data_IF_023981311870
#
_entry.id   IF_023981311870
#
_cell.length_a   1.000
_cell.length_b   1.000
_cell.length_c   1.000
_cell.angle_alpha   90.00
_cell.angle_beta   90.00
_cell.angle_gamma   90.00
#
_symmetry.space_group_name_H-M   'P 1'
#
loop_
_entity.id
_entity.type
_entity.pdbx_description
1 polymer ?
#
# COMPACT_ATOMS: atom_id res chain seq x y z
N UNK A 1 13.23 -30.04 -42.06
CA UNK A 1 14.51 -30.28 -41.38
C UNK A 1 13.65 -30.25 -40.17
N UNK A 2 13.58 -31.98 -39.24
CA UNK A 2 12.82 -32.05 -37.86
C UNK A 2 13.50 -31.40 -36.65
N UNK A 3 13.23 -29.97 -35.77
CA UNK A 3 13.51 -29.44 -34.77
C UNK A 3 13.40 -30.61 -34.10
N UNK A 4 14.49 -32.01 -33.56
CA UNK A 4 14.35 -32.13 -32.45
C UNK A 4 14.57 -31.65 -31.45
N UNK A 5 13.22 -31.37 -30.28
CA UNK A 5 12.97 -30.76 -29.17
C UNK A 5 14.40 -31.71 -28.44
N UNK A 6 15.65 -31.41 -28.31
CA UNK A 6 16.38 -31.70 -26.95
C UNK A 6 15.93 -31.42 -26.01
N UNK A 7 15.56 -32.92 -25.30
CA UNK A 7 14.88 -33.09 -23.96
C UNK A 7 16.59 -33.10 -22.89
N UNK A 8 16.84 -32.11 -21.98
CA UNK A 8 17.30 -32.03 -21.00
C UNK A 8 17.12 -32.78 -19.27
N UNK A 9 18.02 -33.51 -18.76
CA UNK A 9 18.20 -33.95 -17.44
C UNK A 9 19.12 -32.19 -16.81
N UNK A 10 17.84 -32.03 -15.30
CA UNK A 10 18.62 -31.83 -14.33
C UNK A 10 19.07 -31.92 -13.11
N UNK A 11 20.42 -31.50 -12.83
CA UNK A 11 20.79 -32.42 -11.21
C UNK A 11 20.70 -30.74 -10.65
N UNK A 12 20.04 -30.84 -9.55
CA UNK A 12 20.12 -30.01 -8.26
C UNK A 12 20.58 -31.04 -6.85
N UNK A 13 21.14 -30.26 -6.10
CA UNK A 13 21.62 -30.65 -5.16
C UNK A 13 21.79 -32.59 -4.84
N UNK A 14 22.40 -33.10 -5.88
CA UNK A 14 22.24 -34.67 -6.37
C UNK A 14 21.38 -35.53 -6.78
N UNK A 15 20.16 -34.41 -6.94
CA UNK A 15 18.96 -35.31 -7.44
C UNK A 15 18.68 -34.77 -9.29
N UNK A 16 18.61 -35.94 -9.64
CA UNK A 16 18.33 -36.02 -10.93
C UNK A 16 17.11 -36.21 -11.74
N UNK A 17 16.37 -35.29 -12.61
CA UNK A 17 15.34 -35.17 -12.56
C UNK A 17 15.01 -34.48 -14.27
N UNK A 18 13.85 -35.15 -15.08
CA UNK A 18 13.62 -35.16 -16.44
C UNK A 18 13.51 -36.81 -17.19
N UNK A 19 13.84 -36.60 -18.40
CA UNK A 19 13.79 -35.18 -19.10
C UNK A 19 13.12 -34.19 -19.77
N UNK A 20 13.80 -32.91 -19.57
CA UNK A 20 12.31 -31.73 -20.00
C UNK A 20 12.57 -30.78 -21.02
N UNK A 21 11.73 -30.66 -21.78
CA UNK A 21 11.99 -29.82 -23.37
C UNK A 21 12.13 -28.20 -22.78
N UNK A 22 13.11 -27.47 -23.29
CA UNK A 22 13.79 -26.31 -22.85
C UNK A 22 12.60 -25.30 -22.72
N UNK A 23 11.63 -25.49 -23.55
CA UNK A 23 10.63 -24.27 -22.71
C UNK A 23 10.59 -24.61 -21.35
N UNK A 24 10.36 -25.67 -20.65
CA UNK A 24 10.48 -25.78 -18.98
C UNK A 24 11.51 -26.01 -18.41
N UNK A 25 12.57 -26.07 -18.65
CA UNK A 25 14.02 -25.61 -18.29
C UNK A 25 13.91 -24.13 -18.06
N UNK A 26 13.23 -22.96 -18.70
CA UNK A 26 13.09 -21.75 -18.66
C UNK A 26 12.33 -21.33 -17.39
N UNK A 27 11.40 -21.91 -17.58
CA UNK A 27 10.00 -21.44 -17.04
C UNK A 27 10.21 -22.23 -15.31
N UNK A 28 11.35 -23.06 -15.20
CA UNK A 28 11.93 -23.57 -13.63
C UNK A 28 13.12 -22.60 -13.65
N UNK A 29 13.81 -21.65 -13.99
CA UNK A 29 14.04 -20.81 -14.01
C UNK A 29 13.79 -19.80 -13.12
N UNK A 30 12.64 -18.81 -14.13
CA UNK A 30 11.58 -17.96 -13.78
C UNK A 30 11.24 -18.32 -12.39
N UNK A 31 10.36 -19.39 -12.27
CA UNK A 31 10.10 -19.95 -10.96
C UNK A 31 10.94 -20.08 -9.81
N UNK A 32 12.36 -20.09 -9.74
CA UNK A 32 13.08 -20.38 -9.22
C UNK A 32 13.27 -22.09 -8.27
N UNK A 33 12.81 -22.40 -9.45
CA UNK A 33 12.66 -24.09 -9.22
C UNK A 33 14.02 -24.73 -9.61
N UNK A 34 14.99 -24.23 -10.44
CA UNK A 34 16.36 -24.66 -10.93
C UNK A 34 16.76 -23.33 -11.09
N UNK A 35 18.05 -23.26 -10.61
CA UNK A 35 19.29 -21.84 -10.16
C UNK A 35 20.28 -21.89 -11.51
N UNK A 36 20.88 -20.97 -11.68
CA UNK A 36 21.84 -20.79 -12.62
C UNK A 36 23.12 -21.62 -12.12
N UNK A 37 23.76 -21.91 -11.09
CA UNK A 37 24.57 -22.88 -10.56
C UNK A 37 24.35 -24.38 -10.47
N UNK A 38 22.66 -25.11 -10.69
CA UNK A 38 22.47 -25.83 -10.98
C UNK A 38 22.93 -26.81 -12.15
N UNK A 39 22.83 -27.96 -12.89
CA UNK A 39 23.52 -28.54 -13.64
C UNK A 39 22.54 -29.12 -14.54
N UNK A 40 22.76 -29.44 -16.03
CA UNK A 40 22.25 -29.88 -16.83
C UNK A 40 22.78 -30.77 -18.14
N UNK A 41 22.25 -31.66 -18.51
CA UNK A 41 23.14 -32.89 -19.10
C UNK A 41 21.83 -33.18 -20.09
N UNK A 42 22.35 -33.76 -21.34
CA UNK A 42 21.80 -33.70 -22.57
C UNK A 42 21.67 -36.09 -22.58
N UNK A 43 22.72 -36.15 -22.14
CA UNK A 43 23.40 -37.79 -22.16
C UNK A 43 22.99 -37.96 -20.28
N UNK A 44 22.90 -37.77 -19.30
CA UNK A 44 23.05 -38.05 -17.95
C UNK A 44 24.58 -38.33 -17.77
N UNK A 45 25.38 -37.96 -18.43
CA UNK A 45 26.71 -38.40 -18.46
C UNK A 45 27.78 -37.21 -18.24
N UNK A 46 27.34 -36.40 -19.05
CA UNK A 46 28.15 -35.14 -19.03
C UNK A 46 27.44 -33.76 -18.15
N UNK A 47 27.76 -33.63 -17.47
CA UNK A 47 26.54 -32.44 -16.84
C UNK A 47 27.70 -30.91 -16.87
N UNK A 48 27.22 -29.84 -17.43
CA UNK A 48 27.34 -28.27 -17.12
C UNK A 48 26.32 -27.61 -16.12
N UNK A 49 27.12 -26.10 -15.78
CA UNK A 49 26.20 -25.69 -15.05
C UNK A 49 25.22 -24.73 -15.71
N UNK A 50 24.11 -24.77 -15.63
CA UNK A 50 23.00 -23.82 -16.61
C UNK A 50 23.70 -22.55 -17.16
N UNK A 51 24.19 -21.97 -16.10
CA UNK A 51 24.68 -20.91 -16.74
C UNK A 51 25.88 -20.33 -17.80
N UNK A 52 26.27 -21.98 -18.15
CA UNK A 52 27.40 -22.13 -19.39
C UNK A 52 26.49 -22.68 -20.85
N UNK A 53 25.14 -22.87 -20.66
CA UNK A 53 24.44 -23.20 -21.55
C UNK A 53 23.59 -21.41 -21.96
N UNK A 54 24.15 -20.80 -22.50
CA UNK A 54 23.26 -19.59 -22.78
C UNK A 54 21.61 -19.82 -23.51
N UNK A 55 21.22 -20.73 -24.49
CA UNK A 55 20.12 -20.69 -24.91
C UNK A 55 19.39 -21.27 -24.07
N UNK A 56 19.54 -21.80 -22.93
CA UNK A 56 18.63 -22.13 -21.95
C UNK A 56 18.09 -21.28 -20.70
N UNK A 57 18.77 -19.86 -21.06
CA UNK A 57 18.60 -18.92 -19.80
C UNK A 57 17.69 -17.69 -20.56
N UNK A 58 16.58 -17.52 -19.97
CA UNK A 58 15.60 -16.39 -20.22
C UNK A 58 15.77 -15.27 -20.53
N UNK A 59 15.57 -14.26 -21.26
CA UNK A 59 16.17 -13.22 -21.90
C UNK A 59 16.00 -11.96 -20.76
N UNK A 60 14.78 -12.56 -19.85
CA UNK A 60 14.63 -11.35 -18.25
C UNK A 60 16.05 -12.03 -17.51
N UNK A 61 16.90 -12.70 -17.18
CA UNK A 61 17.88 -12.53 -16.41
C UNK A 61 19.03 -11.60 -16.72
N UNK A 62 19.14 -10.94 -18.04
CA UNK A 62 20.22 -10.22 -18.42
C UNK A 62 19.28 -8.82 -17.96
N UNK A 63 20.59 -8.06 -17.41
CA UNK A 63 20.63 -6.46 -16.88
C UNK A 63 20.09 -6.57 -15.68
N UNK A 64 19.69 -7.53 -14.74
CA UNK A 64 19.44 -7.59 -13.10
C UNK A 64 19.65 -6.82 -12.85
N UNK A 65 20.79 -5.82 -13.22
CA UNK A 65 21.83 -4.81 -11.86
C UNK A 65 21.00 -4.05 -12.30
N UNK A 66 20.12 -3.27 -13.29
CA UNK A 66 19.55 -2.12 -13.73
C UNK A 66 18.11 -2.22 -12.86
N UNK A 67 17.77 -1.20 -12.20
CA UNK A 67 16.04 -1.22 -11.82
C UNK A 67 15.09 -1.84 -13.00
N UNK A 68 14.90 -1.59 -14.21
CA UNK A 68 14.51 -1.72 -15.05
C UNK A 68 14.75 -3.69 -15.68
N UNK A 69 15.67 -4.01 -15.53
CA UNK A 69 15.94 -5.21 -15.41
C UNK A 69 15.74 -6.28 -14.22
N UNK A 70 15.62 -5.68 -13.25
CA UNK A 70 14.78 -5.92 -12.20
C UNK A 70 13.55 -6.33 -12.02
N UNK A 71 12.82 -5.20 -12.16
CA UNK A 71 11.52 -5.10 -13.03
C UNK A 71 10.93 -5.88 -14.58
N UNK A 72 11.46 -6.66 -15.21
CA UNK A 72 11.36 -7.29 -15.83
C UNK A 72 11.01 -8.67 -15.73
N UNK A 73 12.44 -8.82 -14.75
CA UNK A 73 12.56 -10.13 -14.44
C UNK A 73 11.39 -10.59 -13.56
N UNK A 74 10.52 -9.70 -12.29
CA UNK A 74 9.74 -9.62 -11.42
C UNK A 74 8.47 -9.75 -12.41
N UNK A 75 8.06 -8.89 -13.28
CA UNK A 75 7.12 -9.26 -14.10
C UNK A 75 6.71 -10.42 -15.14
N UNK A 76 7.55 -11.24 -15.54
CA UNK A 76 8.00 -12.84 -15.99
C UNK A 76 7.91 -13.51 -14.84
N UNK A 77 8.26 -13.45 -13.46
CA UNK A 77 8.16 -14.23 -13.01
C UNK A 77 6.53 -14.59 -12.21
N UNK A 78 5.82 -12.97 -12.27
CA UNK A 78 4.17 -12.94 -11.94
C UNK A 78 3.42 -13.34 -13.25
N UNK A 79 3.83 -13.01 -14.74
CA UNK A 79 3.47 -14.32 -15.86
C UNK A 79 3.80 -15.49 -15.69
N UNK A 80 4.29 -15.97 -15.11
CA UNK A 80 4.74 -17.47 -14.67
C UNK A 80 4.08 -18.63 -13.91
N UNK A 81 3.90 -17.51 -12.51
CA UNK A 81 2.79 -17.69 -11.44
C UNK A 81 1.13 -18.10 -11.57
N UNK A 82 0.82 -19.07 -10.57
CA UNK A 82 -0.56 -19.37 -10.67
C UNK A 82 -1.50 -20.06 -11.56
N UNK A 83 -1.41 -21.40 -11.90
CA UNK A 83 -1.88 -22.52 -12.24
C UNK A 83 -0.77 -23.71 -12.02
N UNK A 84 -0.25 -24.14 -11.57
CA UNK A 84 0.86 -25.44 -11.47
C UNK A 84 -0.09 -26.31 -10.98
N UNK A 85 -0.23 -27.42 -11.76
CA UNK A 85 -0.93 -28.93 -11.38
C UNK A 85 -0.99 -29.83 -10.40
N UNK A 86 -0.22 -29.17 -9.41
CA UNK A 86 0.46 -29.92 -8.62
C UNK A 86 -0.03 -29.74 -6.94
N UNK A 87 -0.91 -28.87 -7.11
CA UNK A 87 -2.12 -28.79 -6.27
C UNK A 87 -3.24 -30.21 -6.36
N UNK A 88 -3.25 -30.70 -7.26
CA UNK A 88 -4.28 -31.84 -7.87
C UNK A 88 -3.19 -33.38 -7.15
N UNK A 89 -1.85 -33.36 -6.89
CA UNK A 89 -1.24 -34.84 -6.56
C UNK A 89 -1.12 -35.20 -4.89
N UNK A 90 -2.56 -34.14 -4.14
CA UNK A 90 -2.37 -34.38 -2.66
C UNK A 90 -3.32 -35.51 -2.86
N UNK A 91 -3.22 -36.95 -2.13
CA UNK A 91 -4.10 -37.62 -1.85
C UNK A 91 -4.85 -37.31 -0.82
N UNK A 92 -6.46 -37.05 -1.10
CA UNK A 92 -7.29 -37.31 0.04
C UNK A 92 -7.86 -38.23 0.73
N UNK A 93 -7.35 -39.13 1.68
CA UNK A 93 -8.08 -40.06 1.92
C UNK A 93 -9.55 -40.16 1.50
N UNK A 94 -10.00 -41.36 0.82
CA UNK A 94 -10.90 -41.96 0.87
C UNK A 94 -12.25 -41.93 1.23
N UNK A 95 -13.45 -42.28 0.17
CA UNK A 95 -14.25 -42.78 -0.07
C UNK A 95 -15.48 -41.41 0.06
N UNK A 96 -15.92 -41.61 -1.17
CA UNK A 96 -17.70 -41.22 -2.16
C UNK A 96 -17.46 -41.40 -3.55
N UNK A 97 -18.56 -41.55 -3.70
CA UNK A 97 -19.02 -42.59 -5.37
C UNK A 97 -18.43 -41.81 -6.20
N UNK A 98 -17.98 -42.71 -7.24
CA UNK A 98 -17.26 -42.48 -8.37
C UNK A 98 -18.17 -41.23 -9.49
N UNK A 99 -17.66 -39.80 -9.47
CA UNK A 99 -17.74 -39.31 -10.23
C UNK A 99 -18.20 -39.46 -12.07
N UNK A 100 -17.98 -40.61 -12.64
CA UNK A 100 -17.71 -41.06 -13.29
C UNK A 100 -19.33 -41.15 -14.30
N UNK A 101 -19.91 -41.93 -13.01
CA UNK A 101 -21.67 -41.83 -13.43
C UNK A 101 -22.35 -40.72 -14.01
N UNK A 102 -21.96 -40.37 -12.56
CA UNK A 102 -23.32 -38.36 -12.99
C UNK A 102 -22.21 -37.55 -14.12
N UNK A 103 -21.27 -37.81 -14.82
CA UNK A 103 -21.43 -37.01 -16.05
C UNK A 103 -21.86 -37.77 -17.44
N UNK A 104 -22.11 -38.85 -17.63
CA UNK A 104 -22.62 -39.73 -18.20
C UNK A 104 -24.61 -39.00 -18.75
N UNK A 105 -24.91 -38.14 -17.64
CA UNK A 105 -26.22 -38.42 -18.00
C UNK A 105 -26.52 -36.68 -17.92
N UNK A 106 -25.27 -35.68 -17.81
CA UNK A 106 -25.86 -34.28 -17.72
C UNK A 106 -25.37 -33.78 -19.34
N UNK A 107 -25.18 -34.79 -20.36
CA UNK A 107 -25.48 -34.10 -21.84
C UNK A 107 -26.13 -34.84 -22.65
N UNK A 108 -27.52 -34.93 -22.00
CA UNK A 108 -28.58 -35.08 -22.72
C UNK A 108 -29.51 -34.78 -22.05
N UNK A 109 -29.75 -33.50 -21.32
CA UNK A 109 -30.77 -33.13 -20.53
C UNK A 109 -31.32 -32.30 -21.67
N UNK A 110 -32.49 -31.99 -21.99
CA UNK A 110 -33.28 -30.61 -22.87
C UNK A 110 -32.47 -29.67 -22.80
N UNK A 111 -32.33 -27.92 -22.86
CA UNK A 111 -32.29 -27.04 -22.25
C UNK A 111 -33.56 -26.59 -22.08
N UNK A 112 -33.74 -26.38 -20.60
CA UNK A 112 -35.05 -25.64 -20.00
C UNK A 112 -36.03 -25.05 -20.94
N UNK A 113 -37.02 -24.84 -21.13
CA UNK A 113 -37.70 -23.89 -21.91
C UNK A 113 -37.10 -22.15 -22.12
N UNK A 114 -37.44 -22.12 -20.79
CA UNK A 114 -36.99 -20.14 -20.21
C UNK A 114 -35.69 -20.04 -20.93
N UNK A 115 -34.76 -21.17 -21.20
CA UNK A 115 -33.60 -20.65 -21.75
C UNK A 115 -33.49 -20.45 -23.23
N UNK A 116 -34.43 -21.43 -23.65
CA UNK A 116 -34.60 -21.45 -25.42
C UNK A 116 -35.13 -19.66 -25.50
N UNK A 117 -36.11 -19.50 -24.88
CA UNK A 117 -37.37 -18.40 -24.89
C UNK A 117 -36.63 -17.08 -25.29
N UNK A 118 -35.61 -17.21 -23.89
CA UNK A 118 -34.64 -15.61 -23.70
C UNK A 118 -33.61 -15.85 -25.06
N UNK A 119 -33.13 -16.81 -25.59
CA UNK A 119 -32.46 -16.99 -26.95
C UNK A 119 -32.71 -16.13 -28.19
N UNK A 120 -34.95 -16.85 -28.10
CA UNK A 120 -35.54 -15.66 -29.37
C UNK A 120 -35.48 -14.71 -29.15
N UNK A 121 -35.54 -14.12 -27.68
CA UNK A 121 -36.06 -12.71 -27.68
C UNK A 121 -34.80 -12.20 -27.50
N UNK A 122 -34.04 -12.25 -27.18
CA UNK A 122 -32.22 -11.76 -27.41
C UNK A 122 -32.15 -11.51 -29.34
N UNK A 123 -32.17 -12.55 -29.42
CA UNK A 123 -32.00 -12.85 -31.61
C UNK A 123 -33.28 -12.06 -32.14
N UNK A 124 -34.51 -11.41 -31.88
CA UNK A 124 -35.65 -10.67 -32.07
C UNK A 124 -34.91 -9.07 -31.88
N UNK A 125 -34.22 -8.76 -30.61
CA UNK A 125 -33.39 -7.60 -30.38
C UNK A 125 -32.92 -7.58 -31.05
N UNK A 126 -31.84 -7.75 -31.48
CA UNK A 126 -30.87 -8.15 -32.57
C UNK A 126 -30.95 -7.82 -33.47
N UNK A 127 -32.37 -8.13 -34.24
CA UNK A 127 -32.65 -8.32 -35.19
C UNK A 127 -33.44 -6.72 -35.55
N UNK A 128 -34.42 -6.40 -34.64
CA UNK A 128 -35.57 -5.49 -34.74
C UNK A 128 -34.28 -4.44 -35.19
N UNK A 129 -34.69 -3.32 -36.59
CA UNK A 129 -34.06 -2.11 -36.61
C UNK A 129 -34.69 -0.80 -36.08
N UNK A 130 -34.44 -0.88 -35.27
CA UNK A 130 -35.01 0.25 -34.56
C UNK A 130 -34.09 1.68 -34.25
N UNK A 131 -33.52 2.30 -34.89
CA UNK A 131 -33.04 3.62 -34.72
C UNK A 131 -31.96 3.43 -34.20
N UNK A 132 -31.06 3.58 -34.20
CA UNK A 132 -29.71 4.92 -34.26
C UNK A 132 -29.80 6.14 -34.50
N UNK A 133 -30.17 6.84 -33.93
CA UNK A 133 -30.25 8.19 -34.85
C UNK A 133 -28.41 8.65 -34.96
N UNK A 134 -28.44 9.11 -36.01
CA UNK A 134 -26.89 9.80 -36.15
C UNK A 134 -26.65 10.85 -35.50
N UNK A 135 -25.59 11.16 -34.96
CA UNK A 135 -25.33 12.40 -33.77
C UNK A 135 -25.24 13.35 -34.53
N UNK A 136 -25.58 14.41 -34.19
CA UNK A 136 -26.14 15.75 -35.03
C UNK A 136 -24.56 16.47 -35.38
N UNK A 137 -23.58 16.24 -36.85
CA UNK A 137 -22.67 17.22 -36.50
C UNK A 137 -22.96 18.35 -37.10
N UNK A 138 -22.94 19.45 -36.05
CA UNK A 138 -23.48 20.64 -36.29
C UNK A 138 -21.87 21.69 -35.57
N UNK A 139 -22.22 22.64 -36.03
CA UNK A 139 -21.34 23.39 -35.34
C UNK A 139 -20.90 23.35 -33.62
N UNK A 140 -22.75 23.86 -33.79
CA UNK A 140 -22.94 23.76 -32.08
C UNK A 140 -22.47 22.73 -30.78
N UNK A 141 -22.31 21.56 -31.42
CA UNK A 141 -21.71 20.30 -30.80
C UNK A 141 -19.86 21.20 -30.08
N UNK A 142 -19.33 21.20 -31.21
CA UNK A 142 -17.87 21.79 -31.15
C UNK A 142 -17.74 23.22 -30.04
N UNK A 143 -18.50 24.17 -30.29
CA UNK A 143 -18.84 25.14 -29.64
C UNK A 143 -19.32 24.63 -28.18
N UNK A 144 -20.02 23.35 -27.64
CA UNK A 144 -19.65 22.70 -26.20
C UNK A 144 -19.18 21.64 -25.65
N UNK A 145 -17.80 21.55 -26.58
CA UNK A 145 -16.96 20.72 -26.50
C UNK A 145 -15.82 22.00 -26.12
N UNK A 146 -15.71 23.04 -26.95
CA UNK A 146 -14.73 23.55 -26.64
C UNK A 146 -15.09 24.46 -25.12
N UNK A 147 -16.14 25.18 -24.97
CA UNK A 147 -17.03 25.77 -23.59
C UNK A 147 -16.63 24.50 -22.28
N UNK A 148 -16.78 23.22 -23.22
CA UNK A 148 -16.36 22.16 -21.49
C UNK A 148 -14.73 22.17 -21.51
N UNK A 149 -14.37 22.00 -22.91
CA UNK A 149 -12.65 22.06 -22.31
C UNK A 149 -11.63 23.11 -21.80
N UNK A 150 -12.50 24.22 -21.67
CA UNK A 150 -12.69 25.80 -21.62
C UNK A 150 -13.08 25.96 -20.03
N UNK A 151 -14.06 25.66 -19.50
CA UNK A 151 -14.22 25.12 -18.15
C UNK A 151 -13.28 24.11 -17.44
N UNK A 152 -13.01 23.07 -17.82
CA UNK A 152 -12.09 22.07 -17.66
C UNK A 152 -10.55 23.15 -16.96
N UNK A 153 -10.24 23.84 -18.38
CA UNK A 153 -9.03 24.13 -18.40
C UNK A 153 -9.12 25.43 -16.91
N UNK A 154 -10.37 26.17 -16.89
CA UNK A 154 -10.51 27.21 -15.87
C UNK A 154 -10.34 26.16 -14.75
N UNK A 155 -11.28 25.27 -14.33
CA UNK A 155 -10.98 24.89 -12.74
C UNK A 155 -10.10 24.47 -12.84
N UNK A 156 -8.95 23.81 -13.66
CA UNK A 156 -7.52 23.14 -13.80
C UNK A 156 -6.75 24.28 -13.13
N UNK A 157 -6.90 25.45 -13.88
CA UNK A 157 -6.02 26.69 -13.00
C UNK A 157 -6.71 27.08 -12.35
N UNK A 158 -8.01 26.75 -11.73
CA UNK A 158 -8.54 27.31 -10.13
C UNK A 158 -7.74 25.98 -9.09
N UNK A 159 -7.99 24.80 -9.33
CA UNK A 159 -7.07 23.58 -8.51
C UNK A 159 -5.83 23.88 -8.78
N UNK A 160 -5.23 24.06 -9.68
CA UNK A 160 -3.62 24.40 -9.74
C UNK A 160 -3.26 25.52 -8.43
N UNK A 161 -4.46 25.23 -7.19
CA UNK A 161 -3.59 25.60 -6.12
C UNK A 161 -1.59 25.80 -6.35
N UNK A 162 -0.92 26.49 -6.29
CA UNK A 162 0.35 26.81 -6.25
C UNK A 162 0.61 26.24 -4.71
N UNK A 163 1.67 25.10 -5.04
CA UNK A 163 2.21 24.10 -3.86
C UNK A 163 2.51 25.43 -2.68
N UNK A 164 1.84 26.24 -1.96
CA UNK A 164 2.59 26.61 -0.94
C UNK A 164 4.24 26.71 -0.91
N UNK A 165 5.31 27.87 -0.96
CA UNK A 165 6.97 27.20 -1.24
C UNK A 165 6.88 26.82 0.09
N UNK A 166 7.45 25.37 -0.09
CA UNK A 166 7.96 24.60 1.66
C UNK A 166 8.61 25.79 2.34
N UNK A 167 7.72 25.94 3.34
CA UNK A 167 8.41 27.13 4.69
C UNK A 167 10.10 26.47 5.09
N UNK A 168 10.57 27.12 4.38
CA UNK A 168 12.10 26.12 5.03
C UNK A 168 12.36 26.13 6.42
N UNK A 169 12.04 25.24 6.88
CA UNK A 169 12.47 25.67 8.70
C UNK A 169 13.66 26.67 9.36
N UNK A 170 12.93 27.63 10.03
CA UNK A 170 13.81 28.57 10.61
C UNK A 170 14.04 28.08 12.16
N UNK A 171 14.85 27.01 12.41
CA UNK A 171 15.56 26.49 13.81
C UNK A 171 16.18 27.84 14.90
N UNK A 172 16.22 29.32 14.15
CA UNK A 172 16.65 29.93 15.27
C UNK A 172 15.79 31.25 15.30
N UNK A 173 14.50 31.16 14.50
CA UNK A 173 13.30 31.96 14.43
C UNK A 173 13.25 31.94 16.22
N UNK A 174 12.74 33.00 16.57
CA UNK A 174 11.75 33.28 18.18
C UNK A 174 10.70 32.50 18.15
N UNK A 175 10.27 32.12 19.41
CA UNK A 175 9.08 31.84 19.49
C UNK A 175 8.07 32.88 19.51
N UNK A 176 7.66 32.55 18.35
CA UNK A 176 5.86 33.42 17.83
C UNK A 176 5.18 32.24 17.34
N UNK A 177 3.72 32.83 17.03
CA UNK A 177 2.95 32.11 16.30
C UNK A 177 2.91 31.98 14.62
N UNK A 178 2.86 30.64 14.07
CA UNK A 178 3.08 30.36 13.02
C UNK A 178 4.98 29.91 12.71
N UNK A 179 5.31 29.99 14.09
CA UNK A 179 7.08 29.59 13.19
C UNK A 179 6.76 28.18 13.03
N UNK A 180 7.88 27.79 11.91
CA UNK A 180 8.18 26.95 11.32
C UNK A 180 9.55 26.29 11.85
N UNK A 181 9.43 25.52 12.88
CA UNK A 181 10.21 24.88 13.75
C UNK A 181 10.62 23.26 13.11
N UNK A 182 10.03 22.64 11.95
CA UNK A 182 10.09 21.72 11.27
C UNK A 182 11.30 20.75 11.13
N UNK A 183 11.63 19.33 12.15
CA UNK A 183 13.06 19.08 12.13
C UNK A 183 13.86 19.94 13.08
N UNK A 184 13.75 20.48 13.87
CA UNK A 184 14.21 21.19 14.40
C UNK A 184 14.85 20.23 15.60
N UNK A 185 16.28 20.58 16.25
CA UNK A 185 16.17 19.84 17.60
C UNK A 185 16.46 21.55 18.76
N UNK A 186 15.66 20.60 19.42
CA UNK A 186 15.41 22.17 20.76
C UNK A 186 14.87 21.21 21.92
N UNK A 187 16.03 20.55 22.57
CA UNK A 187 15.83 19.44 23.35
C UNK A 187 16.40 20.27 24.57
N UNK A 188 15.60 20.25 25.47
CA UNK A 188 15.46 20.97 27.03
C UNK A 188 15.26 21.86 26.44
N UNK A 189 14.55 22.73 25.61
CA UNK A 189 14.45 24.57 25.52
C UNK A 189 13.34 25.07 26.89
N UNK A 190 13.25 26.01 26.94
CA UNK A 190 12.58 26.68 27.96
C UNK A 190 12.02 27.61 26.97
N UNK A 191 10.49 27.41 26.83
CA UNK A 191 9.52 27.59 25.83
C UNK A 191 7.83 28.09 27.07
N UNK A 192 8.42 28.57 28.41
CA UNK A 192 6.74 28.26 29.22
C UNK A 192 6.47 29.77 28.79
N UNK A 193 4.99 29.75 28.74
CA UNK A 193 4.57 30.57 28.38
C UNK A 193 4.47 31.17 27.00
N UNK A 194 5.01 30.65 26.37
CA UNK A 194 5.45 30.91 24.85
C UNK A 194 4.25 30.82 23.59
N UNK A 195 4.18 31.44 23.01
CA UNK A 195 2.63 32.26 22.27
C UNK A 195 3.71 31.41 21.25
N UNK A 196 2.85 29.92 20.71
CA UNK A 196 3.48 29.17 19.37
C UNK A 196 1.95 28.67 19.09
N UNK A 197 0.89 29.72 18.55
CA UNK A 197 -0.04 29.11 18.29
C UNK A 197 -0.10 29.05 16.81
N UNK A 198 -0.43 27.87 16.19
CA UNK A 198 -0.64 27.73 14.87
C UNK A 198 1.04 27.23 14.45
N UNK A 199 2.13 27.07 15.19
CA UNK A 199 3.62 26.50 14.69
C UNK A 199 3.66 25.25 14.12
N UNK A 200 4.07 24.94 12.82
CA UNK A 200 5.04 24.22 12.64
C UNK A 200 5.98 23.28 13.35
N UNK A 201 5.99 22.31 14.61
CA UNK A 201 6.61 21.19 15.48
C UNK A 201 7.07 19.95 14.67
N UNK A 202 6.56 19.64 13.27
CA UNK A 202 6.02 18.07 12.86
C UNK A 202 7.57 17.87 12.75
N UNK A 203 7.96 16.84 13.36
CA UNK A 203 9.35 15.88 13.98
C UNK A 203 10.49 16.79 14.15
N UNK A 204 9.89 17.85 15.28
CA UNK A 204 11.11 18.59 16.06
C UNK A 204 11.63 17.42 17.46
N UNK A 205 12.66 17.51 17.81
CA UNK A 205 13.09 17.51 18.76
C UNK A 205 13.17 17.93 20.35
N UNK A 206 11.48 17.78 20.64
CA UNK A 206 12.07 18.50 22.21
C UNK A 206 11.50 17.59 23.12
N UNK A 207 12.66 16.84 23.12
CA UNK A 207 13.21 15.79 24.36
C UNK A 207 13.34 16.76 25.80
N UNK A 208 12.27 16.34 26.81
CA UNK A 208 12.52 17.35 28.18
C UNK A 208 11.97 18.72 27.90
N UNK A 209 12.06 19.58 26.55
CA UNK A 209 11.53 20.66 26.81
C UNK A 209 10.21 21.47 27.77
N UNK A 210 10.28 22.66 28.13
CA UNK A 210 9.85 23.12 29.18
C UNK A 210 8.84 24.03 28.43
N UNK A 211 7.01 23.18 28.46
CA UNK A 211 6.22 23.85 27.79
C UNK A 211 4.91 24.72 28.63
N UNK A 212 5.28 24.85 29.97
CA UNK A 212 4.21 24.73 31.16
C UNK A 212 4.11 26.20 30.59
N UNK A 213 2.40 25.93 30.83
CA UNK A 213 1.53 27.45 30.08
C UNK A 213 1.43 27.92 28.68
N UNK A 214 2.63 27.27 27.71
CA UNK A 214 2.40 27.42 26.91
C UNK A 214 1.35 27.81 25.69
N UNK A 215 1.11 28.35 24.65
CA UNK A 215 -0.02 28.06 23.74
C UNK A 215 0.59 27.39 22.56
N UNK A 216 -0.49 26.61 22.27
CA UNK A 216 -0.01 25.74 21.11
C UNK A 216 -1.36 25.51 20.51
N UNK A 217 -2.49 26.24 20.51
CA UNK A 217 -3.37 25.55 19.71
C UNK A 217 -3.23 25.88 18.58
N UNK A 218 -4.09 24.60 17.89
CA UNK A 218 -3.67 24.21 16.51
C UNK A 218 -1.99 23.86 15.92
N UNK A 219 -1.04 23.76 16.59
CA UNK A 219 0.06 23.63 15.94
C UNK A 219 -0.22 22.33 15.53
N UNK A 220 1.25 21.94 14.55
CA UNK A 220 1.69 20.51 14.23
C UNK A 220 2.98 20.13 15.08
N UNK A 221 2.42 19.01 15.83
CA UNK A 221 3.69 18.59 16.42
C UNK A 221 3.92 16.69 15.80
N UNK A 222 3.35 16.62 15.15
CA UNK A 222 3.02 15.76 14.32
C UNK A 222 4.37 14.74 14.32
N UNK A 223 4.85 13.43 14.64
CA UNK A 223 6.04 12.82 14.99
C UNK A 223 6.75 13.49 15.79
N UNK A 224 6.69 14.19 16.61
CA UNK A 224 7.37 15.28 17.21
C UNK A 224 8.37 14.21 18.61
N UNK A 225 9.07 14.67 19.04
CA UNK A 225 9.85 13.35 20.02
C UNK A 225 9.13 14.67 21.54
N UNK A 226 8.45 14.66 21.45
CA UNK A 226 7.93 15.20 23.17
C UNK A 226 8.23 14.84 24.72
N UNK A 227 9.23 13.55 24.68
CA UNK A 227 9.67 12.81 25.97
C UNK A 227 9.93 13.33 27.00
N UNK A 228 9.21 13.24 28.31
CA UNK A 228 9.85 13.72 29.32
C UNK A 228 9.68 15.62 29.47
N UNK A 229 8.78 16.07 27.97
CA UNK A 229 8.89 17.52 28.28
C UNK A 229 7.52 17.92 29.41
N UNK A 230 7.87 18.82 29.75
CA UNK A 230 6.62 19.48 30.46
C UNK A 230 5.25 20.40 29.86
N UNK A 231 4.78 19.82 29.96
CA UNK A 231 3.18 20.99 29.25
C UNK A 231 1.98 20.97 30.16
N UNK A 232 2.32 20.89 31.02
CA UNK A 232 1.74 21.41 32.46
C UNK A 232 0.81 23.00 32.40
N UNK A 233 -0.46 22.64 31.66
CA UNK A 233 -1.09 24.12 31.84
C UNK A 233 -1.45 23.99 30.74
N UNK A 234 -0.84 23.74 29.65
CA UNK A 234 0.13 24.35 28.15
C UNK A 234 -1.96 24.28 27.45
N UNK A 235 -2.02 24.64 26.20
CA UNK A 235 -2.83 25.00 25.24
C UNK A 235 -2.83 24.13 24.06
N UNK A 236 -3.39 22.77 24.20
CA UNK A 236 -3.35 21.89 22.74
C UNK A 236 -4.26 21.80 22.03
N UNK A 237 -5.32 22.80 22.23
CA UNK A 237 -6.79 22.77 21.56
C UNK A 237 -6.43 22.62 20.07
N UNK A 238 -7.03 21.88 19.27
CA UNK A 238 -6.77 21.18 17.96
C UNK A 238 -5.59 21.22 17.27
N UNK A 239 -4.38 20.98 18.25
CA UNK A 239 -3.25 20.77 17.69
C UNK A 239 -3.13 19.42 17.05
N UNK A 240 -2.45 19.14 16.05
CA UNK A 240 -2.12 17.63 15.80
C UNK A 240 -0.57 16.94 16.42
N UNK A 241 -1.32 16.24 17.00
CA UNK A 241 0.33 15.34 17.75
C UNK A 241 0.00 13.76 17.14
N UNK A 242 -0.13 13.39 15.63
CA UNK A 242 -0.50 12.49 15.22
C UNK A 242 0.86 11.61 15.27
N UNK A 243 1.46 10.58 15.42
CA UNK A 243 2.54 9.72 16.18
C UNK A 243 3.64 10.33 16.65
N UNK A 244 3.19 11.43 17.75
CA UNK A 244 3.71 12.17 18.76
C UNK A 244 4.59 10.55 19.58
N UNK A 245 5.96 11.22 20.28
CA UNK A 245 5.80 10.47 21.04
C UNK A 245 6.30 10.78 22.22
N UNK A 246 5.11 10.18 23.50
CA UNK A 246 4.74 11.22 24.28
C UNK A 246 5.41 10.84 25.86
N UNK A 247 6.39 9.40 25.74
CA UNK A 247 6.47 8.75 26.73
C UNK A 247 6.97 9.83 27.87
N UNK A 248 6.32 9.35 29.05
CA UNK A 248 6.71 10.22 30.27
C UNK A 248 6.68 11.20 30.42
N UNK A 249 5.83 12.70 29.35
CA UNK A 249 5.78 13.86 29.19
C UNK A 249 4.72 14.19 30.69
N UNK A 250 4.53 15.35 30.85
CA UNK A 250 3.64 15.82 32.02
C UNK A 250 2.71 16.82 31.16
N UNK A 251 1.39 16.06 31.09
CA UNK A 251 -0.16 17.43 30.55
C UNK A 251 -0.67 17.63 31.99
N UNK A 252 -0.81 17.95 32.93
CA UNK A 252 -1.78 17.80 34.02
C UNK A 252 -2.38 19.31 33.85
N UNK A 253 -4.11 19.38 33.80
CA UNK A 253 -4.35 20.23 33.73
C UNK A 253 -4.07 20.71 31.80
N UNK A 254 -3.41 20.29 31.31
CA UNK A 254 -3.29 20.73 29.65
C UNK A 254 -5.01 20.52 29.03
N UNK A 255 -5.02 21.66 28.15
CA UNK A 255 -6.23 21.23 27.10
C UNK A 255 -5.81 20.61 25.77
N UNK A 256 -6.17 19.59 25.73
CA UNK A 256 -6.07 18.64 24.43
C UNK A 256 -7.58 18.64 23.53
N UNK A 257 -8.64 19.74 23.93
CA UNK A 257 -9.84 19.60 23.24
C UNK A 257 -9.86 19.80 21.72
N UNK A 258 -10.27 19.00 21.04
CA UNK A 258 -10.18 18.47 19.38
C UNK A 258 -8.68 18.30 18.95
N UNK A 259 -7.77 17.81 19.86
CA UNK A 259 -6.28 17.60 19.63
C UNK A 259 -6.62 16.25 18.63
N UNK A 260 -5.55 15.61 17.69
CA UNK A 260 -5.44 14.66 16.99
C UNK A 260 -3.96 14.21 17.96
N UNK A 261 -4.32 12.70 18.28
CA UNK A 261 -3.34 12.09 19.32
C UNK A 261 -3.55 10.76 18.60
N UNK A 262 -3.89 10.42 17.71
CA UNK A 262 -4.27 9.54 16.68
C UNK A 262 -2.94 8.74 16.83
N UNK A 263 -2.32 7.78 16.85
CA UNK A 263 -1.06 6.84 16.80
C UNK A 263 0.43 7.13 17.56
N UNK A 264 -0.23 8.40 18.58
CA UNK A 264 0.57 8.61 19.69
C UNK A 264 1.47 7.89 20.42
N UNK A 265 2.72 7.73 21.14
CA UNK A 265 2.71 6.71 22.42
C UNK A 265 3.05 7.33 23.35
N UNK A 266 1.84 7.56 24.52
CA UNK A 266 2.30 8.19 25.53
C UNK A 266 2.45 7.58 27.07
N UNK A 267 3.20 6.17 26.48
CA UNK A 267 3.30 5.38 27.88
C UNK A 267 4.17 6.11 28.83
N UNK A 268 3.40 6.24 30.20
CA UNK A 268 4.20 6.57 31.25
C UNK A 268 3.62 7.89 31.34
N UNK A 269 3.22 8.56 30.71
CA UNK A 269 2.53 10.45 30.24
C UNK A 269 1.88 10.40 31.18
N UNK A 270 1.72 11.75 32.19
CA UNK A 270 1.08 12.01 33.12
C UNK A 270 -0.31 12.76 33.14
N UNK A 271 -1.16 12.61 32.69
CA UNK A 271 -2.69 13.39 32.15
C UNK A 271 -3.78 13.81 32.82
N UNK A 272 -3.14 14.26 34.47
CA UNK A 272 -4.17 14.39 35.60
C UNK A 272 -5.01 16.11 35.73
N UNK A 273 -6.19 16.06 35.50
CA UNK A 273 -6.97 16.81 35.29
C UNK A 273 -7.05 17.11 33.48
N UNK A 274 -6.62 16.49 32.67
CA UNK A 274 -6.07 17.27 31.41
C UNK A 274 -7.88 16.70 30.82
N UNK A 275 -7.96 17.91 29.92
CA UNK A 275 -9.08 17.96 28.97
C UNK A 275 -8.89 16.89 27.39
N UNK A 276 -9.78 16.27 27.53
CA UNK A 276 -9.53 15.39 26.51
C UNK A 276 -10.69 15.36 25.54
N UNK A 277 -11.56 16.53 26.11
CA UNK A 277 -13.10 16.77 25.16
C UNK A 277 -12.83 16.64 23.49
N UNK A 278 -13.39 15.50 22.77
CA UNK A 278 -13.47 15.42 21.55
C UNK A 278 -11.75 15.08 20.97
N UNK A 279 -10.97 14.76 22.10
CA UNK A 279 -9.62 14.67 21.43
C UNK A 279 -9.59 13.22 20.51
N UNK A 280 -8.75 13.25 19.60
CA UNK A 280 -8.46 11.62 18.57
C UNK A 280 -7.66 10.93 19.07
N UNK A 281 -8.07 9.25 19.54
CA UNK A 281 -6.79 8.85 20.04
C UNK A 281 -6.87 7.21 19.34
N UNK A 282 -7.08 7.39 17.77
CA UNK A 282 -7.25 6.50 17.16
C UNK A 282 -5.97 5.82 17.03
N UNK A 283 -5.74 4.51 17.99
CA UNK A 283 -4.85 3.45 17.67
C UNK A 283 -3.38 3.86 18.58
N UNK A 284 -3.42 4.90 19.54
CA UNK A 284 -2.67 6.00 20.28
C UNK A 284 -2.33 4.72 21.06
N UNK A 285 -1.29 4.55 22.01
CA UNK A 285 -0.51 3.84 22.69
C UNK A 285 -0.46 4.64 24.28
N UNK A 286 -2.15 3.81 24.91
CA UNK A 286 -1.71 5.15 26.13
C UNK A 286 -1.15 4.98 27.20
N UNK A 287 -1.16 5.70 28.36
CA UNK A 287 -0.51 5.89 29.51
C UNK A 287 0.36 4.15 30.09
N UNK A 288 -0.83 3.47 29.93
CA UNK A 288 -0.32 1.83 30.85
C UNK A 288 0.09 0.99 29.51
N UNK A 289 -0.16 1.36 28.48
CA UNK A 289 0.80 0.92 27.34
C UNK A 289 -0.10 -0.23 26.40
N UNK A 290 -1.50 0.16 26.59
CA UNK A 290 -2.56 -0.70 26.24
C UNK A 290 -3.09 0.13 24.64
N UNK A 291 -3.36 -0.23 23.53
CA UNK A 291 -3.65 0.29 21.92
C UNK A 291 -5.20 0.90 22.24
N UNK A 292 -5.12 2.07 21.64
CA UNK A 292 -6.58 2.25 21.83
C UNK A 292 -7.54 1.91 20.24
N UNK A 293 -8.66 2.17 20.29
CA UNK A 293 -9.24 1.68 19.27
C UNK A 293 -9.01 2.49 18.26
N UNK A 294 -9.74 1.98 16.65
CA UNK A 294 -9.23 2.90 15.41
C UNK A 294 -10.13 4.40 16.52
N UNK A 295 -11.55 4.21 16.55
CA UNK A 295 -12.32 5.32 16.81
C UNK A 295 -11.83 6.00 18.39
N UNK A 296 -11.56 6.13 19.10
CA UNK A 296 -11.47 6.53 20.41
C UNK A 296 -11.28 7.85 19.95
N UNK A 297 -12.35 8.44 20.82
CA UNK A 297 -12.42 10.01 21.01
C UNK A 297 -12.73 10.32 22.51
N UNK A 298 -12.02 11.06 23.06
CA UNK A 298 -11.99 11.77 24.42
C UNK A 298 -11.47 10.28 25.74
N UNK A 299 -11.48 9.24 25.22
CA UNK A 299 -11.50 7.95 25.95
C UNK A 299 -10.54 7.45 25.34
N UNK A 300 -9.88 6.39 25.89
CA UNK A 300 -9.03 5.27 25.21
C UNK A 300 -9.63 4.07 25.22
N UNK A 301 -10.76 3.71 23.98
CA UNK A 301 -11.60 2.33 24.37
C UNK A 301 -10.38 1.11 23.89
N UNK A 302 -10.69 0.00 24.43
CA UNK A 302 -10.18 -1.36 24.10
C UNK A 302 -10.69 -2.32 22.55
N UNK A 303 -10.15 -2.55 21.84
CA UNK A 303 -10.19 -3.03 20.59
C UNK A 303 -10.98 -3.99 21.00
#
# INVERSE_FOLDING_TARGET
>A
MENEHQLWFTRRSGEVRGPYPERLIRSYLLLGRLRMDDEVSLDRQRWYAVRSQPHLIPVEFYDTDTPEGRERLLQARRREDERSPERRARPYPDELPSDADQRAEDRRRPEPPELVSHRYQRVQLLQSPESVSPLPQGPRLWIGVAAGLLILLLSLLLVMERPEPDVLADCLAPAEPGVNWSYCRMVGMDLRDADLTGANLSNTDLLGARLEGAQLANADLSYADVRRARLDQADLQGARLTGAVLQEAVLIGANLTDADLSHADLRGARLDNADLTDTLLGRAIWTDGRVCAPGSIGTCDSP
#
